data_IF_366209370282
#
_entry.id   IF_366209370282
#
_cell.length_a   1.000
_cell.length_b   1.000
_cell.length_c   1.000
_cell.angle_alpha   90.00
_cell.angle_beta   90.00
_cell.angle_gamma   90.00
#
_symmetry.space_group_name_H-M   'P 1'
#
loop_
_entity.id
_entity.type
_entity.pdbx_description
1 polymer ?
#
# COMPACT_ATOMS: atom_id res chain seq x y z
N UNK A 1 -0.58 -12.65 3.09
CA UNK A 1 0.30 -13.49 1.75
C UNK A 1 0.90 -14.56 2.79
N UNK A 2 1.31 -15.88 2.25
CA UNK A 2 1.74 -16.87 2.76
C UNK A 2 2.77 -17.18 1.73
N UNK A 3 4.33 -17.49 1.23
CA UNK A 3 4.70 -17.79 0.30
C UNK A 3 5.84 -18.55 1.26
N UNK A 4 6.52 -19.40 0.09
CA UNK A 4 7.45 -20.00 0.23
C UNK A 4 9.16 -19.53 -0.62
N UNK A 5 10.02 -20.01 -0.15
CA UNK A 5 11.47 -19.22 -0.43
C UNK A 5 11.14 -20.33 -1.71
N UNK A 6 11.39 -20.53 -2.78
CA UNK A 6 11.50 -21.85 -3.36
C UNK A 6 13.29 -21.94 -4.10
N UNK A 7 13.64 -22.51 -4.52
CA UNK A 7 14.80 -22.86 -5.33
C UNK A 7 15.59 -21.58 -6.24
N UNK A 8 16.30 -21.06 -5.48
CA UNK A 8 17.11 -19.92 -5.87
C UNK A 8 16.81 -18.34 -5.88
N UNK A 9 15.48 -18.59 -4.13
CA UNK A 9 15.53 -17.56 -3.18
C UNK A 9 13.85 -16.70 -3.92
N UNK A 10 13.69 -17.30 -4.87
CA UNK A 10 12.30 -16.68 -5.82
C UNK A 10 11.28 -16.99 -4.41
N UNK A 11 10.53 -16.11 -3.72
CA UNK A 11 8.64 -16.78 -3.64
C UNK A 11 7.92 -17.13 -4.25
N UNK A 12 7.35 -17.99 -3.64
CA UNK A 12 6.20 -18.92 -4.47
C UNK A 12 5.02 -18.75 -3.36
N UNK A 13 3.77 -17.52 -3.84
CA UNK A 13 3.04 -17.66 -3.30
C UNK A 13 1.93 -18.76 -3.24
N UNK A 14 2.11 -19.55 -2.10
CA UNK A 14 0.97 -20.78 -1.74
C UNK A 14 -0.56 -20.59 -0.98
N UNK A 15 -0.87 -18.66 -0.69
CA UNK A 15 -2.13 -18.44 -0.10
C UNK A 15 -2.30 -16.70 -0.33
N UNK A 16 -3.25 -16.51 -0.32
CA UNK A 16 -3.34 -15.39 -0.42
C UNK A 16 -5.05 -14.65 0.39
N UNK A 17 -4.57 -13.60 1.21
CA UNK A 17 -5.72 -13.67 1.68
C UNK A 17 -5.81 -11.91 2.24
N UNK A 18 -7.14 -11.58 1.75
CA UNK A 18 -7.66 -10.18 2.05
C UNK A 18 -8.68 -9.76 3.55
N UNK A 19 -8.79 -9.17 3.76
CA UNK A 19 -9.86 -8.51 4.90
C UNK A 19 -10.63 -7.00 4.71
N UNK A 20 -11.08 -6.47 4.55
CA UNK A 20 -11.01 -5.26 4.34
C UNK A 20 -11.48 -4.58 5.64
N UNK A 21 -10.45 -3.89 6.37
CA UNK A 21 -10.45 -3.15 7.81
C UNK A 21 -10.79 -1.95 7.83
N UNK A 22 -10.91 -0.91 6.86
CA UNK A 22 -11.77 0.68 6.38
C UNK A 22 -10.92 1.13 8.08
N UNK A 23 -9.19 1.38 7.80
CA UNK A 23 -8.94 1.92 8.58
C UNK A 23 -9.06 3.74 8.88
N UNK A 24 -9.61 4.12 7.68
CA UNK A 24 -9.91 5.51 7.49
C UNK A 24 -11.13 5.55 7.64
N UNK A 25 -11.75 6.61 8.00
CA UNK A 25 -12.89 7.03 7.96
C UNK A 25 -13.06 8.62 8.24
N UNK A 26 -12.61 9.58 6.43
CA UNK A 26 -12.44 10.72 6.45
C UNK A 26 -11.38 11.36 6.11
N UNK A 27 -11.19 12.23 5.01
CA UNK A 27 -9.77 13.05 3.99
C UNK A 27 -9.08 13.75 5.35
N UNK A 28 -9.09 13.79 6.34
CA UNK A 28 -8.22 14.71 7.16
C UNK A 28 -6.84 14.31 7.35
N UNK A 29 -5.45 15.14 7.31
CA UNK A 29 -4.27 14.76 7.31
C UNK A 29 -3.61 14.28 8.50
N UNK A 30 -4.94 14.05 9.85
CA UNK A 30 -4.59 13.04 10.94
C UNK A 30 -5.45 12.72 11.66
N UNK A 31 -5.68 11.67 11.91
CA UNK A 31 -6.76 10.94 12.86
C UNK A 31 -6.59 10.19 13.95
N UNK A 32 -7.42 9.46 14.90
CA UNK A 32 -6.73 8.71 15.43
C UNK A 32 -7.93 7.23 15.13
N UNK A 33 -7.58 6.04 15.37
CA UNK A 33 -8.57 4.88 15.13
C UNK A 33 -8.99 4.68 16.14
N UNK A 34 -10.59 4.81 15.62
CA UNK A 34 -11.47 4.55 16.68
C UNK A 34 -11.93 2.72 17.61
N UNK A 35 -12.19 2.90 18.63
CA UNK A 35 -12.29 1.93 18.90
C UNK A 35 -12.91 0.38 18.52
N UNK A 36 -13.60 0.81 17.74
CA UNK A 36 -14.18 -0.23 17.34
C UNK A 36 -13.53 -0.53 16.28
N UNK A 37 -12.46 0.40 15.17
CA UNK A 37 -11.62 -0.19 14.24
C UNK A 37 -10.15 -1.00 14.87
N UNK A 38 -9.98 -0.30 16.19
CA UNK A 38 -8.56 -1.32 17.02
C UNK A 38 -8.83 -2.78 17.21
N UNK A 39 -10.74 -2.72 17.48
CA UNK A 39 -10.82 -4.30 17.83
C UNK A 39 -11.21 -5.15 16.96
N UNK A 40 -12.02 -4.52 15.47
CA UNK A 40 -12.02 -5.14 14.27
C UNK A 40 -10.28 -5.49 13.85
N UNK A 41 -9.51 -4.34 13.69
CA UNK A 41 -8.16 -5.35 13.28
C UNK A 41 -7.59 -5.84 14.42
N UNK A 42 -7.89 -5.87 15.48
CA UNK A 42 -7.19 -7.15 16.44
C UNK A 42 -7.62 -8.64 15.93
N UNK A 43 -9.17 -8.19 15.80
CA UNK A 43 -9.69 -9.82 15.33
C UNK A 43 -9.33 -10.60 13.74
N UNK A 44 -9.60 -9.17 12.83
CA UNK A 44 -8.51 -9.95 11.21
C UNK A 44 -7.46 -9.96 11.91
N UNK A 45 -6.03 -9.58 12.18
CA UNK A 45 -4.93 -9.91 12.82
C UNK A 45 -5.26 -11.35 13.23
N UNK A 46 -5.79 -11.43 14.22
CA UNK A 46 -5.61 -12.93 14.99
C UNK A 46 -6.28 -14.22 13.72
N UNK A 47 -7.27 -13.98 13.13
CA UNK A 47 -7.95 -14.60 12.19
C UNK A 47 -6.31 -15.10 10.92
N UNK A 48 -5.34 -13.73 10.21
CA UNK A 48 -5.08 -13.70 9.63
C UNK A 48 -3.39 -14.95 10.04
N UNK A 49 -3.22 -14.19 11.68
CA UNK A 49 -2.10 -15.51 11.55
C UNK A 49 -2.55 -16.82 12.53
N UNK A 50 -3.50 -17.45 12.68
CA UNK A 50 -4.62 -18.56 12.68
C UNK A 50 -4.12 -19.22 11.21
N UNK A 51 -4.24 -18.26 10.15
CA UNK A 51 -4.13 -19.28 8.71
C UNK A 51 -2.84 -19.33 8.58
N UNK A 52 -1.50 -18.25 8.98
CA UNK A 52 -0.54 -18.37 8.72
C UNK A 52 0.45 -19.69 9.52
N UNK A 53 -0.24 -19.99 10.76
CA UNK A 53 -0.01 -21.03 11.45
C UNK A 53 -0.46 -22.64 11.29
N UNK A 54 -1.34 -22.26 10.31
CA UNK A 54 -2.09 -23.53 9.80
C UNK A 54 -1.27 -23.84 8.48
N UNK A 55 -0.99 -23.34 7.82
CA UNK A 55 0.88 -23.10 6.80
C UNK A 55 1.70 -23.33 7.51
N UNK A 56 1.57 -23.43 8.42
CA UNK A 56 3.43 -24.21 9.38
C UNK A 56 4.45 -22.48 8.87
N UNK A 57 4.38 -21.41 8.99
CA UNK A 57 5.44 -20.64 8.84
C UNK A 57 5.98 -20.20 9.48
N UNK A 58 7.52 -20.39 9.14
CA UNK A 58 8.66 -20.37 9.96
C UNK A 58 8.88 -19.03 10.36
N UNK A 59 8.82 -17.72 9.55
CA UNK A 59 8.46 -16.68 9.76
C UNK A 59 6.98 -15.61 9.39
N UNK A 60 6.80 -15.08 10.63
CA UNK A 60 6.16 -13.59 10.16
C UNK A 60 6.14 -12.48 10.61
N UNK A 61 6.21 -11.74 9.56
CA UNK A 61 6.34 -10.01 9.49
C UNK A 61 5.20 -9.32 9.46
N UNK A 62 4.41 -8.62 9.92
CA UNK A 62 3.67 -7.28 10.25
C UNK A 62 3.90 -6.15 9.51
N UNK A 63 3.25 -5.37 8.36
CA UNK A 63 3.88 -4.17 7.84
C UNK A 63 2.38 -3.17 8.23
N UNK A 64 2.84 -1.79 8.63
CA UNK A 64 1.59 -1.35 8.04
C UNK A 64 2.40 0.37 7.29
N UNK A 65 1.53 1.01 6.82
CA UNK A 65 1.91 1.78 5.87
C UNK A 65 1.07 3.30 5.92
N UNK A 66 0.76 4.20 5.12
CA UNK A 66 0.12 5.37 5.32
C UNK A 66 -0.98 5.57 6.38
N UNK A 67 -1.60 4.65 6.95
CA UNK A 67 -2.93 5.27 7.31
C UNK A 67 -2.51 4.66 9.04
N UNK A 68 -0.98 4.21 9.16
CA UNK A 68 -0.34 4.15 10.60
C UNK A 68 0.81 5.16 11.04
N UNK A 69 0.76 5.99 9.66
CA UNK A 69 1.94 6.77 9.72
C UNK A 69 1.20 8.37 10.03
N UNK A 70 0.04 8.44 9.59
CA UNK A 70 -1.42 9.55 9.68
C UNK A 70 -1.76 9.21 11.01
N UNK A 71 -2.13 8.32 11.65
CA UNK A 71 -2.67 8.08 13.10
C UNK A 71 -1.95 8.46 14.31
N UNK A 72 -3.12 8.87 15.12
CA UNK A 72 -1.91 9.92 16.64
C UNK A 72 -1.94 8.63 17.25
N UNK A 73 -3.08 7.77 17.18
CA UNK A 73 -2.84 6.55 18.29
C UNK A 73 -2.26 5.17 17.80
N UNK A 74 -1.48 5.62 16.59
CA UNK A 74 -0.98 4.21 15.60
C UNK A 74 -0.16 3.58 16.75
N UNK A 75 0.61 3.85 17.62
CA UNK A 75 1.24 3.48 18.70
C UNK A 75 0.92 2.15 19.76
N UNK A 76 -0.13 3.09 20.16
CA UNK A 76 -1.38 2.32 21.24
C UNK A 76 -1.44 0.91 20.09
N UNK A 77 -2.15 1.48 19.19
CA UNK A 77 -2.02 0.11 18.53
C UNK A 77 -1.16 -1.48 18.16
N UNK A 78 -0.39 -0.60 17.52
CA UNK A 78 1.06 -1.51 17.56
C UNK A 78 0.93 -1.82 18.90
N UNK A 79 1.05 -1.48 20.46
CA UNK A 79 1.49 -2.31 21.51
C UNK A 79 0.74 -3.16 21.53
N UNK A 80 -0.90 -2.72 21.45
CA UNK A 80 -1.80 -3.91 22.14
C UNK A 80 -1.83 -5.18 20.69
N UNK A 81 -1.51 -4.57 19.46
CA UNK A 81 -1.25 -5.68 19.01
C UNK A 81 -0.04 -6.76 19.23
N UNK A 82 1.20 -6.33 19.65
CA UNK A 82 2.38 -7.01 20.52
C UNK A 82 2.16 -7.81 21.84
N UNK A 83 0.68 -7.22 22.52
CA UNK A 83 0.87 -7.59 23.66
C UNK A 83 -0.35 -8.49 23.75
N UNK A 84 -0.92 -8.67 22.75
CA UNK A 84 -2.55 -9.25 22.62
C UNK A 84 -1.98 -10.55 21.93
N UNK A 85 -1.20 -10.55 20.93
CA UNK A 85 -1.29 -11.54 19.26
C UNK A 85 0.46 -12.13 19.03
N UNK A 86 1.27 -11.23 20.15
CA UNK A 86 2.76 -11.80 19.84
C UNK A 86 3.37 -11.04 18.53
N UNK A 87 2.70 -10.01 17.81
CA UNK A 87 2.85 -9.92 16.59
C UNK A 87 3.41 -8.02 16.87
N UNK A 88 4.24 -8.06 16.32
CA UNK A 88 5.25 -6.92 16.26
C UNK A 88 4.68 -6.38 14.64
N UNK A 89 4.22 -4.94 14.74
CA UNK A 89 4.19 -4.33 13.60
C UNK A 89 4.83 -3.30 13.00
N UNK A 90 5.59 -3.77 11.90
CA UNK A 90 6.48 -1.93 11.60
C UNK A 90 6.36 -1.25 10.60
N UNK A 91 5.86 -0.01 11.33
CA UNK A 91 5.75 1.32 10.08
C UNK A 91 6.37 1.57 9.33
N UNK A 92 6.16 1.39 7.86
CA UNK A 92 7.11 1.58 6.46
C UNK A 92 6.61 3.11 6.55
N UNK A 93 8.14 4.08 6.29
CA UNK A 93 8.04 5.37 5.83
C UNK A 93 7.86 4.98 3.82
N UNK A 94 7.19 5.84 3.39
CA UNK A 94 6.92 5.73 2.08
C UNK A 94 7.84 5.05 0.84
N UNK A 95 9.28 5.49 1.32
CA UNK A 95 10.75 4.68 0.59
C UNK A 95 10.64 3.50 0.70
N UNK A 96 10.60 2.94 2.04
CA UNK A 96 10.36 1.30 2.45
C UNK A 96 9.23 0.46 1.71
N UNK A 97 8.21 1.73 2.07
CA UNK A 97 6.76 0.77 1.24
C UNK A 97 7.09 0.49 -0.36
N UNK A 98 7.53 1.85 -0.74
CA UNK A 98 8.03 1.65 -2.39
C UNK A 98 9.52 0.69 -2.96
N UNK A 99 10.23 0.75 -1.93
CA UNK A 99 11.19 -0.27 -1.88
C UNK A 99 10.40 -1.91 -1.67
N UNK A 100 9.91 -1.82 -1.25
CA UNK A 100 9.45 -3.37 -1.22
C UNK A 100 8.34 -3.51 -1.83
N UNK A 101 7.94 -2.83 -3.07
CA UNK A 101 6.77 -2.87 -4.07
C UNK A 101 7.79 -3.15 -5.29
N UNK A 102 8.89 -2.47 -5.34
CA UNK A 102 9.55 -2.60 -6.45
C UNK A 102 10.74 -4.21 -6.46
N UNK A 103 10.91 -4.59 -5.24
CA UNK A 103 11.57 -5.55 -5.03
C UNK A 103 10.56 -6.90 -5.19
N UNK A 104 9.68 -6.56 -4.56
CA UNK A 104 8.43 -7.52 -5.23
C UNK A 104 7.93 -7.58 -6.80
N UNK A 105 7.83 -6.59 -7.64
CA UNK A 105 7.84 -6.43 -9.07
C UNK A 105 8.97 -6.73 -9.45
N UNK A 106 10.15 -6.48 -9.35
CA UNK A 106 11.63 -7.11 -9.87
C UNK A 106 11.44 -8.87 -9.70
N UNK A 107 11.28 -9.56 -8.59
CA UNK A 107 11.00 -10.36 -8.13
C UNK A 107 9.51 -11.43 -9.09
N UNK A 108 8.79 -11.03 -10.12
CA UNK A 108 7.70 -11.56 -10.68
C UNK A 108 8.32 -11.80 -11.92
N UNK A 109 8.08 -12.85 -12.43
CA UNK A 109 8.26 -13.82 -13.62
C UNK A 109 7.87 -12.93 -14.96
N UNK A 110 6.23 -12.42 -14.75
CA UNK A 110 5.50 -11.81 -15.96
C UNK A 110 6.63 -10.45 -16.11
N UNK A 111 7.23 -9.82 -15.33
CA UNK A 111 7.75 -8.27 -15.89
C UNK A 111 9.22 -8.47 -15.82
N UNK A 112 9.79 -9.93 -15.97
CA UNK A 112 10.90 -10.22 -16.16
C UNK A 112 11.57 -9.72 -17.48
N UNK A 113 11.13 -9.35 -18.73
CA UNK A 113 10.95 -9.48 -20.02
C UNK A 113 11.13 -7.96 -20.00
N UNK A 114 11.15 -7.06 -18.87
CA UNK A 114 11.12 -5.43 -18.71
C UNK A 114 12.56 -4.70 -18.24
N UNK A 115 13.55 -4.49 -18.50
CA UNK A 115 14.87 -3.82 -17.98
C UNK A 115 14.32 -2.66 -17.46
N UNK A 116 13.67 -1.86 -18.17
CA UNK A 116 12.91 -0.23 -18.18
C UNK A 116 11.80 -0.29 -18.27
N UNK A 117 11.23 0.20 -16.70
CA UNK A 117 10.05 0.45 -16.57
C UNK A 117 9.66 1.38 -15.28
N UNK A 118 8.17 2.25 -15.59
CA UNK A 118 7.70 2.77 -14.36
C UNK A 118 6.75 1.67 -14.07
N UNK A 119 6.92 1.58 -12.36
CA UNK A 119 5.55 1.47 -11.53
C UNK A 119 4.95 2.14 -10.82
N UNK A 120 3.76 2.22 -11.05
CA UNK A 120 2.38 2.74 -10.06
C UNK A 120 2.11 1.61 -9.51
N UNK A 121 1.89 2.16 -8.06
CA UNK A 121 1.22 1.02 -6.81
C UNK A 121 -0.20 2.02 -6.40
N UNK A 122 -1.10 1.91 -6.72
CA UNK A 122 -2.43 2.85 -6.17
C UNK A 122 -3.27 2.17 -4.80
N UNK A 123 -2.46 2.44 -3.49
CA UNK A 123 -3.15 2.27 -2.59
C UNK A 123 -3.95 3.04 -1.94
N UNK A 124 -4.70 2.55 -0.79
CA UNK A 124 -6.12 3.50 -0.53
C UNK A 124 -5.69 4.83 0.06
N UNK A 125 -4.46 4.76 0.75
CA UNK A 125 -3.85 5.93 1.26
C UNK A 125 -2.90 7.48 0.33
N UNK A 126 -2.11 6.36 -0.33
CA UNK A 126 -0.99 6.72 -1.28
C UNK A 126 -0.76 5.76 -2.60
N UNK A 127 -0.16 6.81 -3.49
CA UNK A 127 0.38 6.51 -4.93
C UNK A 127 1.76 6.34 -4.82
N UNK A 128 2.21 5.38 -4.85
CA UNK A 128 3.94 4.93 -5.62
C UNK A 128 4.13 5.00 -6.64
N UNK A 129 5.10 5.75 -7.25
CA UNK A 129 6.36 6.04 -8.63
C UNK A 129 7.18 5.48 -8.09
N UNK A 130 7.69 3.96 -9.31
CA UNK A 130 8.70 3.65 -8.95
C UNK A 130 9.67 3.55 -10.53
N UNK A 131 10.44 4.40 -10.58
CA UNK A 131 11.54 4.28 -12.02
C UNK A 131 12.89 3.24 -11.52
N UNK A 132 12.55 2.25 -12.73
CA UNK A 132 13.38 0.99 -12.74
C UNK A 132 14.41 1.15 -14.14
N UNK A 133 15.21 0.96 -14.04
CA UNK A 133 16.44 1.09 -15.18
C UNK A 133 17.20 -0.11 -15.23
N UNK A 134 17.64 -0.46 -16.36
CA UNK A 134 18.43 -2.17 -16.29
C UNK A 134 18.14 -3.03 -14.88
N UNK A 135 16.97 -2.86 -14.27
CA UNK A 135 16.37 -3.32 -13.79
C UNK A 135 16.86 -3.34 -12.22
N UNK A 136 17.05 -2.09 -11.81
CA UNK A 136 17.68 -1.37 -10.65
C UNK A 136 16.86 -0.27 -10.38
N UNK A 137 16.07 0.35 -9.68
CA UNK A 137 15.27 0.85 -9.04
C UNK A 137 16.60 2.22 -8.84
N UNK A 138 15.91 3.72 -9.49
CA UNK A 138 16.76 4.65 -9.87
C UNK A 138 15.99 5.62 -9.23
N UNK A 139 14.66 6.36 -9.31
CA UNK A 139 14.00 6.64 -8.37
C UNK A 139 12.55 6.40 -7.75
N UNK A 140 12.25 6.57 -6.83
CA UNK A 140 10.86 6.74 -6.12
C UNK A 140 10.42 7.49 -5.29
N UNK A 141 9.20 7.74 -5.32
CA UNK A 141 8.13 8.75 -5.04
C UNK A 141 7.04 7.86 -4.41
N UNK A 142 6.43 8.99 -3.24
CA UNK A 142 4.84 8.00 -3.50
C UNK A 142 4.53 9.71 -2.50
N UNK A 143 3.11 9.59 -3.41
CA UNK A 143 2.41 10.75 -3.26
C UNK A 143 1.03 10.92 -2.33
N UNK A 144 0.49 11.28 -1.86
CA UNK A 144 -1.06 11.34 -1.08
C UNK A 144 -2.36 11.70 -1.96
N UNK A 145 -1.81 10.50 -2.91
CA UNK A 145 -2.69 10.61 -4.06
C UNK A 145 -3.85 9.08 -3.80
N UNK A 146 -3.62 8.44 -2.90
CA UNK A 146 -4.70 7.01 -2.90
C UNK A 146 -6.04 6.96 -3.18
N UNK A 147 -6.71 5.85 -3.88
CA UNK A 147 -8.37 5.69 -3.73
C UNK A 147 -9.19 6.36 -3.30
N UNK A 148 -8.66 5.81 -1.66
CA UNK A 148 -9.54 6.66 -0.70
C UNK A 148 -9.66 7.80 -0.23
N UNK A 149 -8.16 8.62 -0.51
CA UNK A 149 -8.25 9.81 -0.01
C UNK A 149 -8.91 10.94 -1.56
N UNK A 150 -8.73 10.65 -2.56
CA UNK A 150 -9.36 11.12 -3.70
C UNK A 150 -10.85 11.17 -3.63
N UNK A 151 -11.25 9.71 -3.37
CA UNK A 151 -12.66 9.26 -3.22
C UNK A 151 -13.36 9.99 -2.00
N UNK A 152 -12.56 10.20 -1.05
CA UNK A 152 -13.57 11.04 0.02
C UNK A 152 -13.31 12.22 0.08
N UNK A 153 -12.94 12.91 -0.72
CA UNK A 153 -12.36 14.28 -1.02
C UNK A 153 -13.45 14.55 -1.92
N UNK A 154 -13.74 14.02 -3.03
CA UNK A 154 -14.41 14.40 -4.67
C UNK A 154 -16.06 13.62 -4.13
N UNK A 155 -16.12 12.13 -3.47
CA UNK A 155 -17.17 11.52 -3.74
C UNK A 155 -17.31 10.98 -2.68
N UNK A 156 -17.61 11.69 -1.32
CA UNK A 156 -17.28 11.21 0.13
C UNK A 156 -18.81 9.98 0.37
N UNK A 157 -19.87 10.01 -0.89
CA UNK A 157 -20.97 9.25 -0.58
C UNK A 157 -20.39 7.89 -1.02
N UNK A 158 -20.29 6.65 -0.58
CA UNK A 158 -19.80 5.83 -1.36
C UNK A 158 -20.56 5.14 -2.22
N UNK A 159 -22.54 5.21 -1.42
CA UNK A 159 -22.95 4.07 -1.87
C UNK A 159 -23.63 4.86 -3.34
N UNK A 160 -23.23 6.41 -3.80
CA UNK A 160 -23.79 6.72 -4.95
C UNK A 160 -22.61 6.93 -5.67
N UNK A 161 -23.06 6.74 -7.13
CA UNK A 161 -21.89 7.18 -8.40
C UNK A 161 -21.34 8.21 -8.27
N UNK A 162 -20.07 8.39 -8.76
CA UNK A 162 -19.04 9.46 -9.11
C UNK A 162 -20.62 10.01 -10.28
N UNK A 163 -20.53 11.63 -9.88
CA UNK A 163 -20.93 12.86 -10.65
C UNK A 163 -19.86 13.10 -11.83
N UNK A 164 -20.17 13.31 -13.28
CA UNK A 164 -19.47 13.71 -14.13
C UNK A 164 -18.61 14.87 -13.45
N UNK A 165 -19.06 15.72 -13.11
CA UNK A 165 -18.56 17.17 -12.12
C UNK A 165 -17.16 16.34 -11.53
N UNK A 166 -17.66 15.68 -10.41
CA UNK A 166 -16.65 15.27 -9.63
C UNK A 166 -15.73 14.66 -9.99
N UNK A 167 -15.98 13.27 -11.02
CA UNK A 167 -15.06 13.36 -12.15
C UNK A 167 -13.35 13.95 -12.98
N UNK A 168 -14.29 15.08 -12.90
CA UNK A 168 -13.19 16.15 -13.38
C UNK A 168 -12.69 16.81 -12.59
N UNK A 169 -13.44 17.02 -11.35
CA UNK A 169 -12.63 17.94 -10.29
C UNK A 169 -11.71 16.86 -9.90
N UNK A 170 -11.52 15.38 -9.44
CA UNK A 170 -10.37 14.44 -9.18
C UNK A 170 -9.83 14.63 -10.28
N UNK A 171 -9.98 14.60 -11.37
CA UNK A 171 -8.56 14.52 -12.66
C UNK A 171 -8.22 15.85 -12.45
N UNK A 172 -8.52 16.91 -12.34
CA UNK A 172 -7.80 18.45 -12.08
C UNK A 172 -7.20 18.25 -10.99
N UNK A 173 -7.39 17.94 -9.83
CA UNK A 173 -6.96 18.01 -8.61
C UNK A 173 -6.01 16.82 -8.95
N UNK A 174 -5.49 15.51 -9.09
CA UNK A 174 -4.62 14.71 -9.44
C UNK A 174 -3.13 15.56 -10.80
N UNK A 175 -3.75 15.95 -11.75
CA UNK A 175 -3.12 16.64 -12.67
C UNK A 175 -2.38 18.07 -11.99
N UNK A 176 -2.98 18.50 -10.75
CA UNK A 176 -2.77 19.84 -10.52
C UNK A 176 -1.52 19.47 -9.79
N UNK A 177 -1.74 18.25 -9.18
CA UNK A 177 -0.47 18.18 -8.17
C UNK A 177 0.51 17.36 -8.45
N UNK A 178 0.35 16.73 -9.63
CA UNK A 178 1.33 16.06 -10.35
C UNK A 178 2.19 17.15 -11.16
N UNK A 179 1.52 17.99 -11.85
CA UNK A 179 2.36 19.40 -12.89
C UNK A 179 3.09 20.17 -11.42
N UNK A 180 2.40 20.49 -10.45
CA UNK A 180 2.83 21.09 -9.64
C UNK A 180 4.45 20.29 -8.72
N UNK A 181 4.14 18.88 -8.58
CA UNK A 181 5.34 18.36 -8.55
C UNK A 181 6.90 17.93 -8.94
N UNK A 182 7.81 17.93 -8.45
CA UNK A 182 9.16 18.12 -8.95
C UNK A 182 9.64 17.28 -8.75
N UNK A 183 8.83 15.86 -8.72
CA UNK A 183 9.68 14.55 -8.32
C UNK A 183 10.63 14.45 -9.98
N UNK A 184 11.59 13.81 -9.49
CA UNK A 184 12.68 13.39 -10.46
C UNK A 184 11.90 12.00 -11.23
N UNK A 185 11.41 11.20 -11.13
CA UNK A 185 10.60 10.22 -11.08
C UNK A 185 10.01 10.44 -12.58
N UNK A 186 8.74 11.31 -12.17
CA UNK A 186 7.72 11.79 -13.66
C UNK A 186 8.41 12.51 -14.67
N UNK A 187 9.49 12.99 -14.58
CA UNK A 187 10.80 13.65 -15.85
C UNK A 187 11.22 12.33 -16.10
N UNK A 188 11.51 10.84 -16.02
CA UNK A 188 12.20 10.25 -16.49
C UNK A 188 11.62 9.70 -17.80
N UNK A 189 11.72 9.48 -18.79
CA UNK A 189 11.37 9.52 -19.63
C UNK A 189 10.65 7.61 -19.75
N UNK A 190 10.19 6.57 -19.77
CA UNK A 190 10.00 5.59 -19.89
C UNK A 190 8.39 5.50 -20.83
N UNK A 191 8.91 3.96 -21.87
CA UNK A 191 7.41 3.59 -22.50
C UNK A 191 6.76 2.65 -22.22
N UNK A 192 7.14 2.11 -20.93
CA UNK A 192 6.62 0.91 -19.84
C UNK A 192 5.76 1.28 -19.14
N UNK A 193 4.55 1.35 -18.50
CA UNK A 193 4.04 1.32 -17.28
C UNK A 193 3.49 0.05 -16.91
N UNK A 194 3.98 -0.09 -15.32
CA UNK A 194 3.17 -1.69 -14.67
C UNK A 194 2.46 -1.36 -14.00
N UNK A 195 1.42 -1.66 -13.61
CA UNK A 195 0.75 -1.12 -12.53
C UNK A 195 0.81 -2.44 -11.29
N UNK A 196 0.14 -1.99 -10.48
CA UNK A 196 0.55 -2.70 -8.93
C UNK A 196 -0.65 -2.48 -8.11
N UNK A 197 -1.21 -3.54 -7.28
CA UNK A 197 -2.00 -2.73 -6.33
C UNK A 197 -3.25 -2.78 -6.99
N UNK A 198 -4.39 -2.84 -5.98
CA UNK A 198 -5.82 -3.52 -5.74
C UNK A 198 -6.97 -3.57 -5.23
#
# INVERSE_FOLDING_TARGET
LVAEIADRGRPQVVAEESRPCRLTTGGGNKFSFSKETIDRLLAVLTELIKIARDHEVDRMKAVATEAFRKSENSQELIALAQASLGLPISVLTGLEEAGAIAAGLLSDPSIERFDDFHALDLGGGSMEVIAVKAREVTSVESFPLGAAVVSNRFCPDSVRPWSDQACLDAQKHVQSFLNGSHAAVLSTPCSTLVGAGG
#
